data_IF_363571839554
#
_entry.id   IF_363571839554
#
_cell.length_a   1.000
_cell.length_b   1.000
_cell.length_c   1.000
_cell.angle_alpha   90.00
_cell.angle_beta   90.00
_cell.angle_gamma   90.00
#
_symmetry.space_group_name_H-M   'P 1'
#
loop_
_entity.id
_entity.type
_entity.pdbx_description
1 polymer ?
#
# COMPACT_ATOMS: atom_id res chain seq x y z
N UNK A 1 -1.40 19.92 1.84
CA UNK A 1 -2.35 19.04 1.12
C UNK A 1 -2.80 19.64 -0.17
N UNK A 2 -2.10 20.69 -0.67
CA UNK A 2 -2.29 20.75 -2.10
C UNK A 2 -1.01 20.14 -2.74
N UNK A 3 0.27 19.56 -2.57
CA UNK A 3 1.31 18.83 -2.81
C UNK A 3 0.44 17.00 -2.71
N UNK A 4 0.09 16.91 -2.32
CA UNK A 4 -0.73 15.28 -2.02
C UNK A 4 -0.85 15.22 -3.15
N UNK A 5 -2.49 16.73 -3.18
CA UNK A 5 -3.89 16.33 -3.94
C UNK A 5 -3.48 16.27 -5.74
N UNK A 6 -2.39 17.13 -5.78
CA UNK A 6 -1.98 17.32 -7.02
C UNK A 6 -1.05 15.70 -7.10
N UNK A 7 -0.35 14.81 -6.58
CA UNK A 7 0.28 13.77 -6.89
C UNK A 7 -1.05 13.16 -7.38
N UNK A 8 -1.53 12.67 -6.37
CA UNK A 8 -2.97 11.76 -6.25
C UNK A 8 -3.63 11.99 -7.59
N UNK A 9 -3.55 13.30 -8.07
CA UNK A 9 -4.67 13.16 -9.40
C UNK A 9 -3.27 13.26 -10.82
N UNK A 10 -1.79 13.53 -10.48
CA UNK A 10 -1.52 13.09 -11.62
C UNK A 10 -1.33 11.41 -11.90
N UNK A 11 -0.79 10.95 -10.28
CA UNK A 11 -0.70 9.38 -10.44
C UNK A 11 -1.72 8.65 -9.98
N UNK A 12 -2.69 9.24 -10.48
CA UNK A 12 -4.72 8.39 -10.52
C UNK A 12 -4.43 6.98 -10.71
N UNK A 13 -4.25 6.49 -11.53
CA UNK A 13 -3.39 5.01 -12.44
C UNK A 13 -3.23 4.20 -11.37
N UNK A 14 -2.01 4.39 -10.44
CA UNK A 14 -1.18 3.69 -9.73
C UNK A 14 -1.84 3.45 -8.69
N UNK A 15 -2.34 4.59 -8.13
CA UNK A 15 -3.37 4.89 -6.69
C UNK A 15 -3.83 3.76 -7.05
N UNK A 16 -5.21 4.04 -7.47
CA UNK A 16 -5.99 3.44 -8.39
C UNK A 16 -5.83 2.05 -8.22
N UNK A 17 -4.72 1.50 -8.74
CA UNK A 17 -4.52 -0.19 -8.82
C UNK A 17 -4.13 -0.64 -7.14
N UNK A 18 -3.60 0.37 -6.67
CA UNK A 18 -3.04 0.02 -5.52
C UNK A 18 -4.00 -0.41 -4.52
N UNK A 19 -5.18 0.38 -4.96
CA UNK A 19 -6.19 0.62 -4.19
C UNK A 19 -6.90 -0.50 -4.34
N UNK A 20 -7.22 -1.31 -5.62
CA UNK A 20 -7.50 -2.63 -6.32
C UNK A 20 -7.03 -3.74 -5.87
N UNK A 21 -5.79 -3.46 -5.62
CA UNK A 21 -4.74 -5.05 -4.71
C UNK A 21 -5.36 -5.24 -3.53
N UNK A 22 -5.12 -3.70 -2.46
CA UNK A 22 -5.44 -4.10 -1.52
C UNK A 22 -6.80 -4.61 -1.00
N UNK A 23 -8.08 -3.98 -1.47
CA UNK A 23 -9.15 -4.33 -1.74
C UNK A 23 -9.10 -5.96 -1.65
N UNK A 24 -8.59 -6.61 -2.92
CA UNK A 24 -8.52 -8.04 -3.15
C UNK A 24 -7.95 -9.13 -2.14
N UNK A 25 -6.95 -8.16 -1.37
CA UNK A 25 -6.25 -9.07 -0.29
C UNK A 25 -7.21 -9.13 1.08
N UNK A 26 -7.78 -7.72 1.14
CA UNK A 26 -8.95 -8.15 2.15
C UNK A 26 -9.35 -9.00 2.03
N UNK A 27 -10.48 -9.00 1.07
CA UNK A 27 -11.41 -10.31 0.20
C UNK A 27 -10.74 -11.56 0.42
N UNK A 28 -9.50 -11.60 -0.03
CA UNK A 28 -8.89 -13.03 0.13
C UNK A 28 -8.94 -13.39 1.65
N UNK A 29 -8.08 -12.51 2.51
CA UNK A 29 -8.03 -12.73 3.93
C UNK A 29 -9.38 -12.99 4.70
N UNK A 30 -10.37 -12.65 4.48
CA UNK A 30 -12.13 -12.46 4.99
C UNK A 30 -12.41 -13.69 4.50
N UNK A 31 -12.16 -14.33 2.99
CA UNK A 31 -12.53 -15.73 2.79
C UNK A 31 -12.07 -17.03 3.64
N UNK A 32 -11.05 -16.98 4.28
CA UNK A 32 -10.33 -17.77 4.87
C UNK A 32 -11.48 -18.32 6.06
N UNK A 33 -11.68 -17.16 7.09
CA UNK A 33 -12.31 -17.80 7.99
C UNK A 33 -13.87 -18.19 7.86
N UNK A 34 -14.38 -17.76 6.99
CA UNK A 34 -15.97 -17.95 5.95
C UNK A 34 -15.61 -18.82 5.45
N UNK A 35 -14.80 -20.05 4.64
CA UNK A 35 -14.84 -21.06 4.93
C UNK A 35 -14.32 -22.29 5.74
N UNK A 36 -13.37 -21.53 6.76
CA UNK A 36 -13.43 -22.62 8.27
C UNK A 36 -14.91 -22.69 8.81
N UNK A 37 -15.72 -21.64 8.60
CA UNK A 37 -17.35 -21.69 8.94
C UNK A 37 -17.24 -22.84 8.72
N UNK A 38 -17.52 -22.85 7.10
CA UNK A 38 -18.32 -23.86 6.23
C UNK A 38 -17.53 -25.14 6.78
N UNK A 39 -16.51 -25.35 6.92
CA UNK A 39 -15.75 -26.52 7.26
C UNK A 39 -16.19 -26.78 8.34
N UNK A 40 -16.66 -26.23 9.56
CA UNK A 40 -17.04 -26.76 10.58
C UNK A 40 -18.14 -27.34 10.67
N UNK A 41 -19.30 -26.61 10.14
CA UNK A 41 -20.65 -26.98 9.82
C UNK A 41 -21.40 -27.93 8.61
N UNK A 42 -20.09 -27.80 7.63
CA UNK A 42 -20.84 -28.92 6.53
C UNK A 42 -19.91 -30.26 6.27
N UNK A 43 -18.76 -29.79 6.78
CA UNK A 43 -17.65 -31.12 7.07
C UNK A 43 -17.46 -31.81 8.25
N UNK A 44 -17.13 -31.22 9.49
CA UNK A 44 -17.22 -31.26 10.62
C UNK A 44 -18.16 -32.30 11.26
N UNK A 45 -19.16 -31.13 11.51
CA UNK A 45 -20.10 -31.54 12.44
C UNK A 45 -20.82 -32.56 11.21
N UNK A 46 -21.13 -33.12 10.32
CA UNK A 46 -22.00 -33.86 8.97
C UNK A 46 -20.75 -35.15 9.18
N UNK A 47 -19.97 -35.32 9.58
CA UNK A 47 -19.06 -36.52 9.54
C UNK A 47 -18.38 -36.90 7.55
N UNK A 48 -18.84 -35.95 6.77
CA UNK A 48 -18.62 -36.08 5.26
C UNK A 48 -17.12 -35.49 4.97
N UNK A 49 -16.40 -36.76 5.01
CA UNK A 49 -14.51 -36.51 4.93
C UNK A 49 -14.49 -35.80 2.84
N UNK A 50 -15.23 -36.15 2.39
CA UNK A 50 -15.19 -35.63 0.80
C UNK A 50 -15.49 -34.31 0.96
N UNK A 51 -16.57 -33.55 1.87
CA UNK A 51 -16.38 -32.10 1.62
C UNK A 51 -15.49 -31.56 2.43
N UNK A 52 -14.54 -32.26 3.71
CA UNK A 52 -13.54 -31.59 3.74
C UNK A 52 -12.67 -31.27 3.21
N UNK A 53 -12.04 -32.25 2.72
CA UNK A 53 -10.92 -32.18 1.32
C UNK A 53 -11.79 -31.21 0.14
N UNK A 54 -12.92 -30.96 0.22
CA UNK A 54 -12.84 -29.92 -0.99
C UNK A 54 -12.99 -28.72 -0.82
N UNK A 55 -13.43 -28.34 0.56
CA UNK A 55 -13.18 -27.32 1.38
C UNK A 55 -11.84 -26.54 1.78
N UNK A 56 -10.80 -27.66 2.04
CA UNK A 56 -9.70 -27.73 2.20
C UNK A 56 -8.65 -27.00 1.34
N UNK A 57 -9.24 -27.62 -0.21
CA UNK A 57 -8.72 -27.27 -1.42
C UNK A 57 -9.11 -25.95 -1.81
N UNK A 58 -10.00 -25.59 -1.53
CA UNK A 58 -10.51 -24.13 -2.02
C UNK A 58 -9.99 -23.13 -0.64
N UNK A 59 -9.79 -23.32 -0.03
CA UNK A 59 -9.34 -22.38 1.43
C UNK A 59 -7.72 -22.31 1.15
N UNK A 60 -6.79 -23.53 0.83
CA UNK A 60 -5.36 -23.16 -0.11
C UNK A 60 -5.90 -22.57 -1.15
N UNK A 61 -6.56 -22.58 -2.16
CA UNK A 61 -6.44 -21.88 -3.05
C UNK A 61 -6.71 -20.19 -2.91
N UNK A 62 -8.08 -19.86 -2.55
CA UNK A 62 -8.01 -18.65 -1.76
C UNK A 62 -6.85 -17.67 -0.85
N UNK A 63 -6.29 -18.59 0.07
CA UNK A 63 -5.20 -18.32 0.57
C UNK A 63 -3.95 -17.67 -0.09
N UNK A 64 -3.31 -18.68 -1.20
CA UNK A 64 -2.90 -18.19 -2.16
C UNK A 64 -2.92 -17.06 -3.25
N UNK A 65 -4.24 -16.84 -3.67
CA UNK A 65 -4.41 -15.49 -4.03
C UNK A 65 -4.36 -14.36 -3.31
N UNK A 66 -5.01 -14.13 -2.01
CA UNK A 66 -4.52 -13.66 -1.17
C UNK A 66 -3.20 -12.54 -0.79
N UNK A 67 -2.61 -14.11 -0.81
CA UNK A 67 -0.82 -13.94 -0.41
C UNK A 67 -0.37 -13.05 -1.73
N UNK A 68 -0.58 -13.75 -2.88
CA UNK A 68 -0.05 -12.85 -4.48
C UNK A 68 -0.85 -11.11 -4.30
N UNK A 69 -2.23 -11.24 -3.95
CA UNK A 69 -2.35 -9.79 -3.88
C UNK A 69 -1.91 -9.15 -2.91
N UNK A 70 -1.02 -9.84 -1.48
CA UNK A 70 -0.65 -9.01 -0.77
C UNK A 70 0.60 -8.57 -1.10
N UNK A 71 1.45 -9.24 -2.01
CA UNK A 71 2.88 -8.99 -2.40
C UNK A 71 2.62 -8.03 -3.63
N UNK A 72 1.37 -8.43 -4.21
CA UNK A 72 1.17 -7.12 -5.59
C UNK A 72 1.15 -5.71 -4.53
N UNK A 73 -0.04 -5.60 -3.96
CA UNK A 73 -0.41 -4.27 -2.82
C UNK A 73 0.64 -3.52 -2.64
N UNK A 74 1.68 -4.64 -1.49
CA UNK A 74 2.78 -4.64 -0.53
C UNK A 74 3.99 -3.53 -1.99
N UNK A 75 4.18 -4.00 -3.50
CA UNK A 75 4.75 -3.34 -4.33
C UNK A 75 4.46 -2.40 -5.23
N UNK A 76 3.01 -2.03 -5.19
CA UNK A 76 2.58 -1.11 -5.71
C UNK A 76 2.31 0.36 -4.12
N UNK A 77 2.26 -0.58 -3.09
CA UNK A 77 1.86 0.62 -1.71
C UNK A 77 3.42 1.09 -2.09
N UNK A 78 4.75 0.79 -1.80
CA UNK A 78 6.27 1.43 -2.10
C UNK A 78 6.53 1.76 -3.26
N UNK A 79 5.94 1.39 -4.50
CA UNK A 79 6.55 2.45 -5.83
C UNK A 79 5.59 3.52 -5.38
N UNK A 80 4.25 3.38 -4.91
CA UNK A 80 3.43 4.97 -4.55
C UNK A 80 4.40 6.22 -3.97
N UNK A 81 4.99 5.31 -2.27
CA UNK A 81 5.32 6.11 -1.96
C UNK A 81 6.80 6.73 -2.53
N UNK A 82 7.19 5.66 -3.01
CA UNK A 82 8.76 6.44 -3.50
C UNK A 82 8.66 7.11 -4.27
N UNK A 83 7.71 7.15 -5.72
CA UNK A 83 7.46 8.32 -6.35
C UNK A 83 6.93 9.58 -5.50
N UNK A 84 6.26 9.65 -4.88
CA UNK A 84 5.45 10.82 -3.46
C UNK A 84 6.90 11.26 -3.26
N UNK A 85 7.54 10.32 -2.08
CA UNK A 85 9.45 10.88 -1.99
C UNK A 85 9.58 11.99 -3.16
N UNK A 86 9.92 11.02 -4.50
CA UNK A 86 10.18 11.83 -5.35
C UNK A 86 10.22 13.42 -5.92
N UNK A 87 8.88 13.17 -6.19
CA UNK A 87 8.08 14.51 -6.89
C UNK A 87 7.87 15.59 -5.59
N UNK A 88 8.15 15.24 -4.28
CA UNK A 88 8.32 16.07 -3.34
C UNK A 88 9.38 16.05 -3.12
N UNK A 89 10.94 16.12 -3.06
CA UNK A 89 11.75 16.27 -2.71
C UNK A 89 12.53 16.96 -4.47
N UNK A 90 12.19 17.06 -5.62
CA UNK A 90 12.31 17.74 -6.68
C UNK A 90 11.45 18.98 -6.47
N UNK A 91 10.38 19.09 -6.33
CA UNK A 91 9.62 20.28 -5.70
C UNK A 91 10.17 21.30 -5.01
N UNK A 92 10.83 20.65 -3.90
CA UNK A 92 11.55 21.22 -2.60
C UNK A 92 13.03 21.56 -3.78
N UNK A 93 13.31 20.97 -3.84
CA UNK A 93 14.72 21.50 -4.65
C UNK A 93 14.52 22.65 -5.61
N UNK A 94 13.69 22.69 -6.26
CA UNK A 94 13.27 24.09 -7.28
C UNK A 94 13.14 25.01 -6.09
N UNK A 95 12.24 25.06 -5.28
CA UNK A 95 11.86 26.16 -4.14
C UNK A 95 13.28 26.32 -3.70
N UNK A 96 14.31 25.54 -3.39
CA UNK A 96 15.59 26.03 -2.87
C UNK A 96 16.70 26.78 -3.58
N UNK A 97 16.80 26.29 -4.56
CA UNK A 97 17.19 27.19 -5.86
C UNK A 97 16.40 28.50 -6.22
N UNK A 98 15.34 28.89 -5.99
CA UNK A 98 14.77 30.42 -5.87
C UNK A 98 15.32 30.96 -4.77
N UNK A 99 15.35 30.39 -3.62
CA UNK A 99 15.78 31.10 -2.54
C UNK A 99 17.07 32.50 -2.27
N UNK A 100 16.95 33.30 -1.77
CA UNK A 100 18.03 34.54 -1.54
C UNK A 100 18.94 33.42 -0.54
N UNK A 101 20.04 34.26 -1.06
CA UNK A 101 21.28 33.77 0.00
C UNK A 101 20.98 34.61 1.48
N UNK A 102 20.13 35.48 1.70
CA UNK A 102 19.62 35.90 2.58
C UNK A 102 18.62 34.79 3.85
N UNK A 103 17.94 34.45 3.22
CA UNK A 103 16.76 33.58 3.05
C UNK A 103 17.63 32.12 4.14
N UNK A 104 18.42 31.82 3.17
CA UNK A 104 19.16 30.47 3.23
C UNK A 104 20.28 30.14 4.34
N UNK A 105 20.50 31.77 4.81
CA UNK A 105 21.29 31.50 6.23
C UNK A 105 20.09 31.64 7.37
N UNK A 106 19.02 32.32 6.85
CA UNK A 106 17.76 32.33 7.97
C UNK A 106 17.18 30.80 8.35
N UNK A 107 17.05 30.12 7.69
CA UNK A 107 16.62 28.36 7.66
C UNK A 107 17.40 27.80 8.00
N UNK A 108 19.06 28.01 7.30
CA UNK A 108 20.14 27.26 7.78
C UNK A 108 20.25 26.02 7.36
N UNK A 109 20.96 25.80 6.33
CA UNK A 109 21.19 24.58 4.99
C UNK A 109 21.43 23.12 6.06
N UNK A 110 21.10 22.97 7.47
CA UNK A 110 21.11 21.11 7.97
C UNK A 110 19.63 21.28 8.09
N UNK A 111 18.99 22.40 8.13
CA UNK A 111 17.36 22.47 8.80
C UNK A 111 16.37 22.27 7.28
N UNK A 112 17.19 22.47 6.31
CA UNK A 112 16.64 22.74 4.80
C UNK A 112 16.87 21.18 4.62
N UNK A 113 17.74 21.05 4.63
CA UNK A 113 18.46 18.80 4.45
C UNK A 113 17.32 18.17 5.25
N UNK A 114 17.41 18.39 6.39
CA UNK A 114 16.58 17.42 7.62
C UNK A 114 14.70 17.47 6.32
N UNK A 115 14.19 18.64 6.32
CA UNK A 115 13.32 19.24 5.56
C UNK A 115 12.54 18.14 4.39
N UNK A 116 14.07 18.14 3.89
CA UNK A 116 14.08 17.49 2.21
C UNK A 116 14.05 16.00 2.49
N UNK A 117 14.91 15.15 3.62
CA UNK A 117 14.95 14.03 3.85
C UNK A 117 13.66 13.61 4.62
N UNK A 118 14.26 13.32 6.18
CA UNK A 118 13.18 13.45 7.07
C UNK A 118 11.87 13.72 7.27
N UNK A 119 11.44 14.80 6.59
CA UNK A 119 10.46 15.15 6.89
C UNK A 119 9.08 15.09 5.76
N UNK A 120 10.10 14.28 4.29
CA UNK A 120 9.54 13.71 3.26
C UNK A 120 9.46 12.29 3.52
N UNK A 121 10.20 11.61 4.37
CA UNK A 121 10.19 10.80 4.48
C UNK A 121 9.28 9.64 5.45
N UNK A 122 8.57 10.84 6.34
CA UNK A 122 7.32 10.66 7.46
C UNK A 122 6.33 11.05 7.05
N UNK A 123 5.76 11.30 5.50
CA UNK A 123 4.48 11.18 5.52
C UNK A 123 4.17 10.14 4.28
#
# INVERSE_FOLDING_TARGET
MTLLKQFLWKNKKIVGMTFLFVCLQIIGTLGVPKLVATLIDEGIVTGQNSKIYTIGLQMAFVALLGTFSAIASSYFSALVSAKFGYQTRETYFDKFQQLSMKDADEFGSASLLTRMTNDVDNI
#
